data_IF_850267669457
#
_entry.id   IF_850267669457
#
_cell.length_a   1.000
_cell.length_b   1.000
_cell.length_c   1.000
_cell.angle_alpha   90.00
_cell.angle_beta   90.00
_cell.angle_gamma   90.00
#
_symmetry.space_group_name_H-M   'P 1'
#
loop_
_entity.id
_entity.type
_entity.pdbx_description
1 polymer ?
#
# COMPACT_ATOMS: atom_id res chain seq x y z
N UNK A 1 -4.05 -24.72 32.39
CA UNK A 1 -2.68 -23.99 31.93
C UNK A 1 -1.39 -24.14 32.76
N UNK A 2 -0.57 -25.31 32.41
CA UNK A 2 0.83 -25.91 32.90
C UNK A 2 2.02 -25.04 32.81
N UNK A 3 2.57 -24.31 34.07
CA UNK A 3 3.59 -23.58 34.39
C UNK A 3 4.28 -24.81 34.13
N UNK A 4 4.88 -25.51 33.38
CA UNK A 4 6.06 -25.99 33.04
C UNK A 4 7.19 -25.83 33.15
N UNK A 5 7.39 -25.06 33.88
CA UNK A 5 9.08 -24.34 34.20
C UNK A 5 10.13 -25.62 34.52
N UNK A 6 11.26 -25.26 33.65
CA UNK A 6 12.12 -26.33 33.50
C UNK A 6 12.55 -27.03 35.36
N UNK A 7 12.67 -28.18 35.85
CA UNK A 7 12.75 -28.65 37.52
C UNK A 7 13.80 -28.43 37.80
N UNK A 8 14.18 -28.29 38.83
CA UNK A 8 15.33 -28.03 39.61
C UNK A 8 16.24 -29.11 39.45
N UNK A 9 16.05 -30.65 39.19
CA UNK A 9 16.58 -31.37 38.68
C UNK A 9 17.65 -31.40 37.54
N UNK A 10 17.07 -30.37 36.18
CA UNK A 10 17.73 -30.54 35.32
C UNK A 10 19.07 -29.63 35.49
N UNK A 11 20.23 -30.36 35.08
CA UNK A 11 21.37 -29.83 34.81
C UNK A 11 21.77 -29.06 33.73
N UNK A 12 21.79 -27.50 33.95
CA UNK A 12 21.90 -26.35 33.68
C UNK A 12 23.46 -26.44 33.20
N UNK A 13 23.33 -26.72 31.81
CA UNK A 13 24.81 -26.51 30.67
C UNK A 13 24.65 -25.07 30.13
N UNK A 14 26.03 -24.95 29.83
CA UNK A 14 26.45 -23.31 28.98
C UNK A 14 27.32 -23.87 28.10
N UNK A 15 27.12 -22.80 26.56
CA UNK A 15 28.01 -22.95 25.70
C UNK A 15 28.21 -21.27 25.26
N UNK A 16 29.10 -21.16 25.51
CA UNK A 16 29.56 -20.21 24.10
C UNK A 16 29.25 -20.17 22.60
N UNK A 17 28.53 -18.85 22.38
CA UNK A 17 28.34 -18.75 21.14
C UNK A 17 28.70 -17.52 19.96
N UNK A 18 29.29 -17.85 18.71
CA UNK A 18 29.35 -16.81 17.66
C UNK A 18 28.91 -17.36 16.45
N UNK A 19 27.89 -16.50 16.13
CA UNK A 19 27.12 -16.99 14.85
C UNK A 19 26.71 -15.59 13.97
N UNK A 20 26.74 -15.62 12.74
CA UNK A 20 26.14 -14.52 11.44
C UNK A 20 25.08 -14.90 10.82
N UNK A 21 23.83 -13.91 11.53
CA UNK A 21 22.72 -13.84 11.00
C UNK A 21 22.39 -13.00 9.82
N UNK A 22 21.52 -13.03 9.43
CA UNK A 22 21.06 -12.03 8.13
C UNK A 22 20.20 -10.56 8.42
N UNK A 23 20.34 -9.50 7.82
CA UNK A 23 19.76 -8.68 7.54
C UNK A 23 18.70 -8.36 6.62
N UNK A 24 18.04 -7.69 6.85
CA UNK A 24 17.11 -8.02 5.44
C UNK A 24 17.45 -7.16 4.30
N UNK A 25 18.74 -6.52 4.57
CA UNK A 25 19.43 -6.48 3.38
C UNK A 25 20.65 -7.39 2.63
N UNK A 26 20.31 -7.68 1.65
CA UNK A 26 21.03 -8.90 0.98
C UNK A 26 22.61 -8.72 1.03
N UNK A 27 23.31 -9.92 1.72
CA UNK A 27 25.12 -9.78 1.78
C UNK A 27 25.34 -9.04 3.00
N UNK A 28 24.56 -8.55 3.99
CA UNK A 28 24.93 -7.53 5.24
C UNK A 28 24.50 -9.00 6.47
N UNK A 29 25.16 -9.07 7.11
CA UNK A 29 24.87 -9.71 8.50
C UNK A 29 25.87 -9.25 9.57
N UNK A 30 24.34 -9.58 10.77
CA UNK A 30 24.87 -9.56 11.99
C UNK A 30 26.02 -10.83 12.89
N UNK A 31 26.69 -9.66 13.20
CA UNK A 31 27.28 -10.97 14.21
C UNK A 31 26.94 -10.88 15.57
N UNK A 32 26.34 -12.37 15.89
CA UNK A 32 25.98 -12.49 17.13
C UNK A 32 27.21 -13.13 17.73
N UNK A 33 27.20 -12.69 19.13
CA UNK A 33 28.27 -13.30 20.14
C UNK A 33 27.40 -13.45 21.66
N UNK A 34 27.67 -14.56 22.13
CA UNK A 34 27.26 -14.77 23.51
C UNK A 34 26.97 -15.85 24.28
N UNK A 35 26.24 -16.19 24.97
CA UNK A 35 26.07 -17.18 25.93
C UNK A 35 24.77 -17.99 25.74
N UNK A 36 25.02 -19.22 25.59
CA UNK A 36 23.14 -20.05 25.64
C UNK A 36 23.46 -20.73 26.53
N UNK A 37 22.54 -20.80 27.66
CA UNK A 37 22.16 -21.51 28.74
C UNK A 37 21.29 -22.47 28.36
N UNK A 38 21.47 -23.88 28.02
CA UNK A 38 20.00 -24.98 27.80
C UNK A 38 20.09 -26.04 29.41
N UNK A 39 18.78 -26.56 28.72
CA UNK A 39 18.13 -28.02 29.78
C UNK A 39 17.51 -28.34 29.13
N UNK A 40 17.56 -30.02 29.09
CA UNK A 40 16.90 -30.71 28.44
C UNK A 40 16.15 -31.95 29.10
N UNK A 41 15.37 -33.04 28.42
CA UNK A 41 14.41 -33.94 29.27
C UNK A 41 14.82 -35.11 29.29
N UNK A 42 14.84 -36.13 29.70
CA UNK A 42 15.76 -37.16 29.83
C UNK A 42 15.40 -37.77 28.43
N UNK A 43 14.49 -37.72 27.74
CA UNK A 43 14.61 -38.13 26.43
C UNK A 43 15.13 -37.95 25.32
N UNK A 44 15.63 -36.43 25.34
CA UNK A 44 16.64 -36.02 25.12
C UNK A 44 18.38 -36.20 24.90
N UNK A 45 18.34 -36.55 26.22
CA UNK A 45 19.80 -37.10 27.14
C UNK A 45 20.54 -38.08 26.54
N UNK A 46 19.14 -39.03 25.97
CA UNK A 46 19.71 -40.56 25.40
C UNK A 46 20.36 -40.50 24.14
N UNK A 47 20.24 -39.49 23.58
CA UNK A 47 21.46 -39.06 22.19
C UNK A 47 22.68 -38.59 22.37
N UNK A 48 23.19 -38.39 24.09
CA UNK A 48 24.18 -37.55 24.11
C UNK A 48 24.20 -36.02 24.07
N UNK A 49 25.60 -35.82 25.26
CA UNK A 49 25.72 -34.36 25.49
C UNK A 49 26.15 -33.19 24.00
N UNK A 50 26.79 -34.04 22.85
CA UNK A 50 27.21 -33.25 21.54
C UNK A 50 25.37 -32.89 21.23
N UNK A 51 24.83 -33.82 20.70
CA UNK A 51 23.87 -33.78 20.14
C UNK A 51 22.61 -33.12 20.61
N UNK A 52 22.45 -33.00 21.93
CA UNK A 52 21.82 -32.12 22.45
C UNK A 52 22.32 -30.61 22.42
N UNK A 53 23.45 -30.27 22.68
CA UNK A 53 24.16 -28.91 22.37
C UNK A 53 23.76 -28.38 20.82
N UNK A 54 24.30 -29.32 19.85
CA UNK A 54 24.55 -29.35 18.74
C UNK A 54 22.24 -28.59 18.66
N UNK A 55 21.36 -29.58 18.75
CA UNK A 55 19.76 -29.48 18.76
C UNK A 55 19.87 -27.67 19.62
N UNK A 56 20.19 -27.56 20.31
CA UNK A 56 20.61 -26.47 21.24
C UNK A 56 20.80 -24.85 20.59
N UNK A 57 21.82 -25.34 19.71
CA UNK A 57 22.40 -23.88 18.99
C UNK A 57 21.58 -24.08 17.47
N UNK A 58 20.98 -24.98 16.84
CA UNK A 58 20.33 -25.36 15.63
C UNK A 58 18.63 -24.07 16.31
N UNK A 59 18.00 -24.55 17.42
CA UNK A 59 16.93 -23.78 17.86
C UNK A 59 17.31 -22.61 17.69
N UNK A 60 18.70 -21.80 18.49
CA UNK A 60 18.84 -20.63 18.70
C UNK A 60 19.40 -19.68 17.41
N UNK A 61 19.84 -20.52 16.22
CA UNK A 61 19.92 -19.98 15.21
C UNK A 61 18.93 -20.11 14.08
N UNK A 62 17.84 -20.51 14.16
CA UNK A 62 16.43 -20.37 13.72
C UNK A 62 15.79 -19.20 13.96
N UNK A 63 15.84 -19.23 15.33
CA UNK A 63 15.09 -17.98 16.61
C UNK A 63 15.88 -16.69 15.95
N UNK A 64 17.03 -16.99 15.95
CA UNK A 64 18.47 -15.66 15.31
C UNK A 64 18.00 -14.67 14.26
N UNK A 65 17.94 -16.00 13.64
CA UNK A 65 17.49 -15.64 12.04
C UNK A 65 16.21 -15.35 11.63
N UNK A 66 15.15 -15.82 12.08
CA UNK A 66 14.24 -15.51 11.98
C UNK A 66 13.20 -14.10 12.59
N UNK A 67 14.71 -13.36 13.75
CA UNK A 67 14.02 -12.06 14.24
C UNK A 67 15.29 -11.11 13.61
N UNK A 68 16.44 -11.40 13.31
CA UNK A 68 17.24 -10.39 12.60
C UNK A 68 16.95 -10.11 11.07
N UNK A 69 16.46 -10.94 10.07
CA UNK A 69 15.85 -10.91 8.96
C UNK A 69 14.79 -9.74 9.09
N UNK A 70 14.30 -9.24 9.49
CA UNK A 70 13.15 -8.77 9.68
C UNK A 70 13.88 -6.84 9.77
N UNK A 71 14.94 -7.28 10.22
CA UNK A 71 15.45 -5.65 10.67
C UNK A 71 16.57 -4.90 9.55
N UNK A 72 16.78 -3.93 9.03
CA UNK A 72 17.87 -3.16 8.46
C UNK A 72 18.88 -3.24 8.99
N UNK A 73 20.04 -3.39 8.95
CA UNK A 73 21.51 -2.92 9.61
C UNK A 73 21.50 -2.12 10.38
N UNK A 74 20.90 -0.97 10.40
CA UNK A 74 20.88 0.26 11.49
C UNK A 74 19.87 0.22 12.15
N UNK A 75 19.19 -0.46 12.14
CA UNK A 75 18.05 -0.61 13.27
C UNK A 75 18.68 -2.03 14.47
N UNK A 76 20.21 -2.27 14.49
CA UNK A 76 20.39 -2.87 15.44
C UNK A 76 20.25 -2.60 16.66
N UNK A 77 20.06 -1.69 17.08
CA UNK A 77 19.11 -1.85 18.49
C UNK A 77 17.68 -2.63 18.80
N UNK A 78 16.78 -2.16 17.86
CA UNK A 78 15.87 -2.76 18.16
C UNK A 78 15.72 -4.16 17.48
N UNK A 79 16.85 -4.54 16.93
CA UNK A 79 17.16 -5.84 16.61
C UNK A 79 17.47 -6.55 17.85
N UNK A 80 18.23 -5.87 18.38
CA UNK A 80 19.02 -6.27 19.54
C UNK A 80 18.01 -6.62 21.23
N UNK A 81 17.22 -5.91 21.05
CA UNK A 81 15.98 -5.77 22.27
C UNK A 81 15.58 -6.62 21.82
N UNK A 82 14.65 -7.15 20.50
CA UNK A 82 13.76 -7.71 19.47
C UNK A 82 14.68 -9.03 20.12
N UNK A 83 15.72 -9.61 19.94
CA UNK A 83 16.33 -10.65 20.38
C UNK A 83 16.31 -11.06 21.89
N UNK A 84 16.53 -9.88 22.35
CA UNK A 84 16.86 -10.17 23.93
C UNK A 84 15.65 -10.24 24.70
N UNK A 85 13.87 -10.06 24.12
CA UNK A 85 13.21 -10.33 24.55
C UNK A 85 13.04 -11.58 24.27
N UNK A 86 12.87 -12.16 23.41
CA UNK A 86 12.44 -13.79 22.74
C UNK A 86 13.62 -14.45 23.68
N UNK A 87 14.84 -14.13 24.05
CA UNK A 87 15.82 -15.28 24.93
C UNK A 87 16.50 -14.98 26.24
N UNK A 88 15.65 -14.10 26.56
CA UNK A 88 15.76 -13.31 27.91
C UNK A 88 15.20 -14.66 29.08
N UNK A 89 13.54 -14.90 28.41
CA UNK A 89 13.11 -16.15 29.28
C UNK A 89 13.26 -17.37 29.21
N UNK A 90 13.08 -18.47 29.70
CA UNK A 90 13.16 -19.99 29.53
C UNK A 90 12.07 -20.50 28.59
N UNK A 91 12.60 -20.71 27.19
CA UNK A 91 11.43 -21.14 26.60
C UNK A 91 11.75 -22.17 25.58
N UNK A 92 10.99 -23.28 25.05
CA UNK A 92 11.15 -24.07 24.67
C UNK A 92 10.73 -23.91 23.03
N UNK A 93 12.11 -24.70 22.05
CA UNK A 93 12.08 -24.39 21.00
C UNK A 93 10.58 -25.17 20.43
N UNK A 94 10.07 -24.96 19.37
CA UNK A 94 9.16 -25.71 18.59
C UNK A 94 9.70 -27.14 17.85
N UNK A 95 10.82 -26.78 17.46
CA UNK A 95 11.26 -28.16 16.68
C UNK A 95 11.74 -29.23 17.53
N UNK A 96 12.13 -28.56 19.01
CA UNK A 96 12.17 -30.02 20.16
C UNK A 96 11.88 -29.89 21.15
N UNK A 97 10.92 -30.15 21.35
CA UNK A 97 9.90 -30.46 22.74
C UNK A 97 10.92 -31.45 23.92
N UNK A 98 10.56 -30.61 25.06
CA UNK A 98 11.80 -30.65 25.99
C UNK A 98 12.72 -30.51 26.46
N UNK A 99 13.38 -29.63 25.27
CA UNK A 99 14.59 -28.55 25.48
C UNK A 99 14.06 -27.14 25.59
N UNK A 100 14.76 -27.03 26.71
CA UNK A 100 14.68 -25.71 27.29
C UNK A 100 15.74 -24.88 27.26
N UNK A 101 15.88 -23.62 26.82
CA UNK A 101 16.93 -22.73 26.03
C UNK A 101 16.72 -21.58 26.63
N UNK A 102 17.90 -20.35 26.86
CA UNK A 102 17.92 -19.21 28.04
C UNK A 102 19.13 -18.74 26.80
N UNK A 103 19.37 -17.61 26.17
CA UNK A 103 20.59 -17.11 25.50
C UNK A 103 20.68 -15.65 26.02
N UNK A 104 21.59 -15.29 26.33
CA UNK A 104 21.84 -13.88 25.76
C UNK A 104 23.38 -13.92 24.85
N UNK A 105 22.90 -12.69 24.04
CA UNK A 105 23.46 -12.40 22.96
C UNK A 105 23.41 -10.99 22.76
N UNK A 106 24.50 -10.67 22.57
CA UNK A 106 25.10 -9.06 21.78
C UNK A 106 24.98 -9.31 20.21
N UNK A 107 24.71 -8.52 19.39
CA UNK A 107 24.68 -7.94 18.05
C UNK A 107 25.20 -7.24 17.55
N UNK A 108 26.25 -6.99 17.03
CA UNK A 108 27.25 -6.36 16.41
C UNK A 108 26.97 -6.45 14.46
N UNK A 109 27.10 -5.16 14.41
CA UNK A 109 27.57 -5.13 12.66
C UNK A 109 29.32 -4.90 12.78
N UNK A 110 29.81 -5.61 11.53
CA UNK A 110 31.29 -5.60 10.98
C UNK A 110 31.17 -4.12 10.54
N UNK A 111 32.89 -3.84 10.72
CA UNK A 111 32.52 -2.52 10.03
C UNK A 111 32.71 -2.47 8.56
N UNK A 112 33.37 -4.01 8.08
CA UNK A 112 33.08 -4.15 6.13
C UNK A 112 31.32 -4.10 5.93
N UNK A 113 30.42 -4.42 7.15
CA UNK A 113 28.99 -4.62 6.64
C UNK A 113 28.06 -3.22 6.76
N UNK A 114 29.24 -2.40 7.68
CA UNK A 114 28.36 -1.09 8.18
C UNK A 114 28.93 -0.35 7.14
N UNK A 115 29.75 -0.54 6.38
CA UNK A 115 30.33 0.31 5.65
C UNK A 115 29.44 0.09 4.00
N UNK A 116 28.96 -0.98 3.82
CA UNK A 116 28.20 -1.38 3.21
C UNK A 116 26.45 -0.90 3.22
N UNK A 117 26.52 -1.05 4.61
CA UNK A 117 24.86 -0.53 4.51
C UNK A 117 25.16 1.24 4.56
N UNK A 118 26.30 1.82 4.80
CA UNK A 118 26.08 3.15 4.92
C UNK A 118 26.25 3.38 3.02
N UNK A 119 26.87 3.07 2.83
CA UNK A 119 27.21 2.80 1.20
C UNK A 119 25.73 2.73 0.13
N UNK A 120 24.81 1.94 0.54
CA UNK A 120 23.19 1.39 0.14
C UNK A 120 22.51 2.72 0.39
N UNK A 121 22.81 3.44 1.87
CA UNK A 121 22.11 4.38 1.84
C UNK A 121 22.13 5.72 1.37
N UNK A 122 23.44 6.08 1.12
CA UNK A 122 24.06 7.52 0.42
C UNK A 122 22.95 7.57 -0.83
N UNK A 123 23.92 6.00 -1.83
CA UNK A 123 23.06 5.49 -3.01
C UNK A 123 21.68 6.05 -2.97
N UNK A 124 20.65 5.67 -2.19
CA UNK A 124 19.15 5.83 -1.77
C UNK A 124 18.86 7.53 -1.84
N UNK A 125 20.16 8.00 -0.47
CA UNK A 125 19.42 9.47 -0.61
C UNK A 125 19.89 10.16 -1.21
N UNK A 126 21.06 9.95 -2.55
CA UNK A 126 21.80 10.35 -3.95
C UNK A 126 20.27 10.52 -5.07
N UNK A 127 19.56 9.36 -4.93
CA UNK A 127 18.27 8.87 -6.04
C UNK A 127 17.18 9.87 -5.71
N UNK A 128 16.62 9.53 -4.29
CA UNK A 128 15.74 10.34 -4.15
C UNK A 128 15.76 11.72 -4.15
N UNK A 129 17.13 12.54 -3.37
CA UNK A 129 17.71 14.06 -4.12
C UNK A 129 17.51 14.36 -5.52
N UNK A 130 18.19 13.41 -6.44
CA UNK A 130 17.92 13.81 -7.91
C UNK A 130 16.75 13.76 -8.36
N UNK A 131 15.75 12.95 -7.94
CA UNK A 131 14.00 12.86 -8.14
C UNK A 131 13.76 14.06 -7.69
N UNK A 132 13.90 14.83 -6.64
CA UNK A 132 13.47 15.94 -5.71
C UNK A 132 14.08 16.90 -6.53
N UNK A 133 15.06 16.90 -7.00
CA UNK A 133 15.45 18.21 -7.90
C UNK A 133 15.07 18.32 -9.29
N UNK A 134 14.93 16.89 -9.93
CA UNK A 134 14.15 16.99 -11.17
C UNK A 134 12.61 17.05 -10.93
N UNK A 135 12.03 16.84 -10.12
CA UNK A 135 10.85 17.00 -10.07
C UNK A 135 10.70 18.96 -9.68
N UNK A 136 11.23 19.28 -8.35
CA UNK A 136 11.37 21.26 -8.54
C UNK A 136 11.81 21.77 -10.06
N UNK A 137 12.61 21.22 -10.74
CA UNK A 137 13.10 21.72 -11.83
C UNK A 137 12.17 21.79 -12.75
N UNK A 138 11.48 20.78 -12.75
CA UNK A 138 9.68 20.62 -14.02
C UNK A 138 9.04 21.30 -13.44
N UNK A 139 8.74 21.37 -11.73
CA UNK A 139 8.05 22.55 -11.65
C UNK A 139 8.17 23.76 -11.68
N UNK A 140 9.19 23.87 -11.59
CA UNK A 140 9.52 25.81 -11.83
C UNK A 140 9.50 25.98 -13.18
N UNK A 141 9.91 24.75 -14.26
CA UNK A 141 9.85 25.10 -15.24
C UNK A 141 8.15 25.34 -15.94
N UNK A 142 7.53 24.32 -15.35
CA UNK A 142 5.99 24.33 -15.80
C UNK A 142 5.60 25.82 -15.04
N UNK A 143 5.70 26.29 -14.31
CA UNK A 143 5.65 27.42 -13.81
C UNK A 143 5.81 28.46 -14.63
N UNK A 144 7.47 28.51 -14.94
CA UNK A 144 7.97 29.46 -15.82
C UNK A 144 7.12 29.55 -17.22
N UNK A 145 7.08 28.62 -17.81
CA UNK A 145 6.84 28.28 -19.44
C UNK A 145 5.23 28.39 -19.47
N UNK A 146 4.50 27.55 -18.47
CA UNK A 146 3.18 27.02 -18.94
C UNK A 146 2.17 28.05 -17.81
N UNK A 147 2.17 29.42 -17.24
CA UNK A 147 1.99 30.05 -16.21
C UNK A 147 0.63 31.05 -17.37
N UNK A 148 1.27 31.33 -18.58
CA UNK A 148 0.24 32.25 -19.21
C UNK A 148 0.86 31.73 -21.12
N UNK A 149 -0.38 31.98 -22.23
CA UNK A 149 -0.83 31.69 -23.20
C UNK A 149 0.86 32.25 -23.60
N UNK A 150 0.69 33.50 -23.41
CA UNK A 150 1.79 34.42 -24.00
C UNK A 150 3.25 34.40 -23.67
N UNK A 151 4.03 33.42 -22.28
CA UNK A 151 4.95 33.09 -21.36
C UNK A 151 5.22 32.00 -22.40
N UNK A 152 4.43 30.66 -22.82
CA UNK A 152 4.25 29.95 -23.95
C UNK A 152 4.58 30.15 -24.92
N UNK A 153 3.96 30.87 -25.47
CA UNK A 153 4.73 31.93 -27.20
C UNK A 153 6.05 32.17 -27.16
N UNK A 154 6.32 32.96 -25.89
CA UNK A 154 7.77 33.62 -25.79
C UNK A 154 8.69 32.63 -25.74
N UNK A 155 8.33 31.51 -25.15
CA UNK A 155 9.45 30.26 -24.72
C UNK A 155 9.38 29.71 -25.83
N UNK A 156 8.12 29.53 -27.04
CA UNK A 156 8.61 28.49 -28.35
C UNK A 156 9.29 29.22 -29.43
N UNK A 157 9.07 30.65 -29.41
CA UNK A 157 10.15 31.20 -30.41
C UNK A 157 11.42 31.17 -29.72
N UNK A 158 11.86 31.63 -28.72
CA UNK A 158 12.84 31.23 -27.93
C UNK A 158 14.05 29.93 -28.24
N UNK A 159 13.00 28.73 -28.08
CA UNK A 159 12.99 27.82 -28.04
C UNK A 159 13.73 27.33 -30.16
N UNK A 160 12.95 28.09 -30.59
CA UNK A 160 12.91 27.82 -32.47
C UNK A 160 13.74 29.15 -33.39
N UNK A 161 14.78 30.06 -32.38
CA UNK A 161 15.35 31.31 -32.97
C UNK A 161 16.11 31.07 -34.24
N UNK A 162 16.57 29.66 -34.34
CA UNK A 162 17.17 29.64 -35.05
C UNK A 162 16.68 28.89 -36.53
N UNK A 163 15.10 28.76 -36.54
CA UNK A 163 14.62 28.26 -37.53
C UNK A 163 12.98 28.93 -37.57
N UNK A 164 13.05 29.97 -37.04
CA UNK A 164 11.69 31.09 -36.90
C UNK A 164 10.83 30.56 -38.42
N UNK A 165 11.89 30.59 -39.34
CA UNK A 165 11.07 30.42 -41.24
C UNK A 165 10.75 29.15 -41.28
N UNK A 166 10.24 27.99 -40.31
CA UNK A 166 10.15 26.65 -40.45
C UNK A 166 9.20 26.48 -39.04
N UNK A 167 8.71 27.67 -38.68
CA UNK A 167 7.93 27.47 -37.22
C UNK A 167 6.97 27.03 -37.25
N UNK A 168 5.96 25.93 -37.22
CA UNK A 168 4.93 25.23 -37.16
C UNK A 168 4.41 25.60 -35.47
N UNK A 169 3.24 26.52 -36.31
CA UNK A 169 2.67 27.17 -35.26
C UNK A 169 1.25 26.19 -35.09
N UNK A 170 1.00 25.39 -35.79
CA UNK A 170 -0.10 24.16 -35.80
C UNK A 170 -0.08 23.38 -34.79
N UNK A 171 1.50 22.78 -34.61
CA UNK A 171 1.81 21.86 -34.04
C UNK A 171 1.94 23.00 -32.19
N UNK A 172 2.50 23.83 -32.17
CA UNK A 172 2.51 24.73 -31.10
C UNK A 172 0.89 25.06 -30.76
N UNK A 173 -0.39 25.38 -31.49
CA UNK A 173 -1.37 25.00 -31.07
C UNK A 173 -1.98 23.69 -30.38
N UNK A 174 -1.78 22.52 -31.45
CA UNK A 174 -1.98 21.84 -31.10
C UNK A 174 -1.56 20.87 -29.53
N UNK A 175 -0.35 20.68 -29.37
CA UNK A 175 0.67 19.81 -28.67
C UNK A 175 0.97 20.69 -27.84
N UNK A 176 1.10 22.19 -27.33
CA UNK A 176 2.12 23.32 -26.63
C UNK A 176 0.89 23.95 -25.96
N UNK A 177 -0.15 24.48 -26.48
CA UNK A 177 -0.69 25.24 -25.81
C UNK A 177 -1.74 24.67 -24.70
N UNK A 178 -2.41 23.35 -25.40
CA UNK A 178 -3.46 22.51 -24.22
C UNK A 178 -2.94 22.56 -22.93
N UNK A 179 -1.22 22.59 -23.09
CA UNK A 179 -0.46 22.71 -21.50
C UNK A 179 -0.27 23.55 -20.76
N UNK A 180 -0.95 24.96 -21.50
CA UNK A 180 -1.15 25.99 -20.73
C UNK A 180 -2.47 26.02 -19.82
N UNK A 181 -2.01 26.67 -18.79
CA UNK A 181 -3.09 26.73 -17.26
C UNK A 181 -3.79 25.57 -16.91
N UNK A 182 -3.55 24.38 -17.74
CA UNK A 182 -3.51 22.61 -17.12
C UNK A 182 -2.82 22.54 -16.11
N UNK A 183 -2.05 23.21 -15.00
CA UNK A 183 -1.34 22.58 -14.11
C UNK A 183 -2.90 22.73 -12.85
N UNK A 184 -3.95 23.27 -12.89
CA UNK A 184 -4.71 23.21 -12.24
C UNK A 184 -6.39 22.40 -12.57
N UNK A 185 -6.29 21.88 -13.69
CA UNK A 185 -7.76 21.89 -14.80
C UNK A 185 -8.02 20.96 -15.12
N UNK A 186 -7.76 19.77 -14.81
CA UNK A 186 -8.56 18.53 -14.53
C UNK A 186 -9.24 18.42 -13.34
N UNK A 187 -8.45 18.27 -12.60
CA UNK A 187 -9.33 17.70 -10.89
C UNK A 187 -9.94 19.11 -10.49
N UNK A 188 -9.24 20.75 -10.53
CA UNK A 188 -10.29 21.64 -9.97
C UNK A 188 -11.09 22.46 -11.30
N UNK A 189 -11.17 21.41 -12.64
CA UNK A 189 -12.59 22.03 -13.32
C UNK A 189 -14.05 21.09 -13.00
N UNK A 190 -13.27 20.01 -12.66
CA UNK A 190 -14.39 19.01 -12.48
C UNK A 190 -14.98 19.48 -10.99
N UNK A 191 -14.49 19.90 -9.85
CA UNK A 191 -14.33 20.48 -8.94
C UNK A 191 -15.41 21.53 -9.15
N UNK A 192 -14.78 22.50 -9.34
CA UNK A 192 -15.45 23.99 -9.75
C UNK A 192 -17.20 23.57 -10.40
N UNK A 193 -17.32 22.93 -11.82
CA UNK A 193 -18.20 22.34 -12.38
C UNK A 193 -19.12 21.69 -10.94
N UNK A 194 -18.57 20.61 -10.29
CA UNK A 194 -19.34 19.66 -8.94
C UNK A 194 -19.73 20.67 -7.99
N UNK A 195 -19.11 21.92 -7.82
CA UNK A 195 -19.76 22.90 -6.87
C UNK A 195 -20.64 24.27 -7.65
N UNK A 196 -20.62 24.11 -8.69
CA UNK A 196 -21.41 25.04 -9.34
C UNK A 196 -22.94 23.94 -9.68
N UNK A 197 -22.78 23.17 -10.10
CA UNK A 197 -24.17 21.78 -9.60
C UNK A 197 -24.59 22.47 -8.04
N UNK A 198 -24.11 22.12 -7.89
CA UNK A 198 -24.69 21.44 -6.02
C UNK A 198 -24.63 23.22 -5.29
N UNK A 199 -24.11 24.60 -5.97
CA UNK A 199 -24.78 25.99 -5.46
C UNK A 199 -25.79 26.14 -6.54
N UNK A 200 -26.41 25.42 -7.28
CA UNK A 200 -27.67 25.48 -8.66
C UNK A 200 -28.65 24.71 -7.65
N UNK A 201 -28.18 23.48 -7.11
CA UNK A 201 -29.24 22.51 -6.79
C UNK A 201 -29.51 23.22 -5.58
N UNK A 202 -28.52 23.34 -4.10
CA UNK A 202 -29.26 24.08 -2.99
C UNK A 202 -29.96 25.85 -3.43
N UNK A 203 -29.72 26.00 -4.33
CA UNK A 203 -30.39 27.03 -4.65
C UNK A 203 -32.22 27.00 -5.15
N UNK A 204 -32.21 25.68 -5.80
CA UNK A 204 -33.95 25.37 -6.23
C UNK A 204 -34.53 25.53 -4.73
N UNK A 205 -34.02 25.00 -3.74
CA UNK A 205 -34.89 24.69 -2.42
C UNK A 205 -35.63 23.81 -2.61
N UNK A 206 -37.02 23.21 -1.79
CA UNK A 206 -37.23 22.25 -1.19
C UNK A 206 -38.75 22.50 -2.62
N UNK A 207 -38.30 22.91 -3.64
CA UNK A 207 -39.25 22.50 -4.86
C UNK A 207 -38.73 21.23 -5.55
N UNK A 208 -39.83 20.04 -5.69
CA UNK A 208 -39.47 18.65 -6.13
C UNK A 208 -39.80 19.32 -7.71
N UNK A 209 -40.57 19.90 -8.39
CA UNK A 209 -41.05 20.28 -9.56
C UNK A 209 -39.87 21.16 -10.32
N UNK A 210 -38.72 21.48 -9.34
CA UNK A 210 -37.43 22.60 -10.36
C UNK A 210 -36.51 21.54 -10.35
N UNK A 211 -35.89 20.54 -8.87
CA UNK A 211 -35.10 19.64 -9.09
C UNK A 211 -35.26 18.58 -9.85
N UNK A 212 -36.82 17.87 -10.56
CA UNK A 212 -36.91 16.94 -11.45
C UNK A 212 -36.36 17.58 -12.89
N UNK A 213 -36.77 18.81 -12.76
CA UNK A 213 -36.53 19.31 -14.27
C UNK A 213 -35.12 19.66 -14.93
N UNK A 214 -34.39 20.53 -13.15
CA UNK A 214 -32.90 20.56 -13.61
C UNK A 214 -32.27 18.61 -13.57
N UNK A 215 -32.49 17.89 -12.71
CA UNK A 215 -31.90 16.47 -13.03
C UNK A 215 -31.99 15.98 -15.04
N UNK A 216 -33.44 16.35 -15.18
CA UNK A 216 -33.60 15.71 -16.79
C UNK A 216 -32.51 17.15 -17.29
N UNK A 217 -32.93 18.10 -17.50
CA UNK A 217 -31.94 18.61 -18.38
C UNK A 217 -30.15 18.60 -17.95
N UNK A 218 -29.43 18.56 -17.31
CA UNK A 218 -28.12 17.59 -17.14
C UNK A 218 -28.21 16.33 -17.14
N UNK A 219 -29.31 15.47 -17.25
CA UNK A 219 -29.44 14.23 -18.18
C UNK A 219 -28.86 14.35 -19.47
N UNK A 220 -30.24 15.08 -20.54
CA UNK A 220 -29.86 15.35 -21.35
C UNK A 220 -28.71 15.77 -22.51
N UNK A 221 -27.89 16.69 -21.46
CA UNK A 221 -26.78 17.27 -21.75
C UNK A 221 -25.68 16.24 -21.74
N UNK A 222 -25.64 15.64 -20.64
CA UNK A 222 -24.38 14.10 -20.62
C UNK A 222 -25.06 13.20 -21.60
N UNK A 223 -26.41 12.72 -21.86
CA UNK A 223 -26.54 11.90 -23.31
C UNK A 223 -25.91 12.27 -24.30
N UNK A 224 -26.24 13.93 -24.95
CA UNK A 224 -25.64 14.57 -25.88
C UNK A 224 -24.01 14.50 -25.90
N UNK A 225 -23.15 13.95 -25.05
CA UNK A 225 -22.02 14.38 -24.48
C UNK A 225 -21.62 12.61 -24.66
N UNK A 226 -22.30 12.03 -24.74
CA UNK A 226 -22.14 10.32 -24.75
C UNK A 226 -21.25 10.16 -23.48
N UNK A 227 -21.83 10.43 -22.58
CA UNK A 227 -21.42 10.07 -20.88
C UNK A 227 -22.35 9.76 -20.16
N UNK A 228 -22.79 8.39 -20.67
CA UNK A 228 -23.50 7.70 -20.04
C UNK A 228 -23.38 6.81 -19.16
N UNK A 229 -21.57 6.82 -18.98
CA UNK A 229 -21.30 5.95 -17.75
C UNK A 229 -21.65 6.51 -15.85
N UNK A 230 -21.58 8.23 -16.10
CA UNK A 230 -21.27 8.94 -15.23
C UNK A 230 -22.31 9.03 -14.53
N UNK A 231 -23.62 8.42 -14.32
CA UNK A 231 -25.01 8.35 -13.80
C UNK A 231 -25.38 7.68 -11.93
N UNK A 232 -24.24 7.69 -11.69
CA UNK A 232 -24.20 6.65 -10.28
C UNK A 232 -24.86 7.59 -9.51
N UNK A 233 -24.53 9.26 -9.75
CA UNK A 233 -25.05 9.68 -8.32
C UNK A 233 -26.40 10.71 -8.14
N UNK A 234 -27.16 10.46 -9.68
CA UNK A 234 -28.23 11.03 -9.18
C UNK A 234 -30.00 10.40 -9.25
N UNK A 235 -29.38 9.08 -8.25
CA UNK A 235 -30.95 8.87 -8.10
C UNK A 235 -31.19 9.12 -6.75
N UNK A 236 -32.33 9.66 -6.87
CA UNK A 236 -33.04 10.42 -5.84
C UNK A 236 -33.69 9.48 -5.10
N UNK A 237 -33.28 8.69 -3.47
CA UNK A 237 -33.94 7.53 -2.78
C UNK A 237 -35.91 8.34 -2.47
N UNK A 238 -36.11 7.15 -3.01
CA UNK A 238 -37.57 7.42 -3.25
C UNK A 238 -38.26 7.23 -2.03
N UNK A 239 -39.13 8.70 -1.40
CA UNK A 239 -39.26 8.09 0.53
C UNK A 239 -41.31 8.45 0.29
N UNK A 240 -41.36 7.01 -0.26
CA UNK A 240 -42.80 6.60 0.29
C UNK A 240 -43.47 5.45 0.62
N UNK A 241 -42.56 4.78 1.00
CA UNK A 241 -43.33 3.78 2.52
C UNK A 241 -44.11 4.80 3.08
N UNK A 242 -45.80 5.62 2.84
CA UNK A 242 -46.61 5.18 3.66
C UNK A 242 -48.05 5.63 3.08
N UNK A 243 -49.40 4.79 3.36
CA UNK A 243 -50.65 5.16 3.22
C UNK A 243 -51.14 4.26 2.35
N UNK A 244 -51.64 3.08 2.29
CA UNK A 244 -52.62 2.36 2.31
C UNK A 244 -53.91 2.79 2.30
N UNK A 245 -55.34 2.44 2.20
CA UNK A 245 -55.68 0.64 2.02
C UNK A 245 -56.84 0.23 1.12
N UNK A 246 -56.66 -1.24 1.47
CA UNK A 246 -58.47 -1.93 1.27
C UNK A 246 -59.13 -1.56 0.18
N UNK A 247 -59.54 -2.47 -0.86
CA UNK A 247 -60.76 -2.82 -1.36
C UNK A 247 -60.98 -4.23 -2.24
N UNK A 248 -61.85 -4.52 -1.86
CA UNK A 248 -62.35 -6.32 -1.98
C UNK A 248 -62.96 -6.75 -3.24
N UNK A 249 -62.80 -7.81 -3.66
CA UNK A 249 -64.10 -8.43 -4.61
C UNK A 249 -63.47 -8.15 -6.38
N UNK A 250 -63.11 -9.21 -7.21
CA UNK A 250 -64.08 -10.48 -6.74
C UNK A 250 -64.96 -10.49 -8.15
N UNK A 251 -64.10 -11.47 -9.05
CA UNK A 251 -64.67 -12.97 -9.09
C UNK A 251 -65.27 -13.12 -10.94
N UNK A 252 -64.88 -13.78 -11.31
CA UNK A 252 -65.35 -14.76 -12.96
C UNK A 252 -64.38 -15.07 -14.03
N UNK A 253 -64.47 -16.15 -14.17
CA UNK A 253 -64.14 -16.69 -15.18
C UNK A 253 -63.30 -16.72 -16.20
N UNK A 254 -61.93 -17.79 -16.04
CA UNK A 254 -61.74 -19.05 -17.05
C UNK A 254 -61.90 -19.13 -18.30
N UNK A 255 -61.77 -20.45 -19.17
CA UNK A 255 -60.09 -20.07 -19.48
C UNK A 255 -59.89 -20.41 -21.00
N UNK A 256 -59.09 -20.70 -21.71
CA UNK A 256 -58.44 -21.06 -23.00
C UNK A 256 -59.14 -22.62 -23.51
N UNK A 257 -58.80 -22.59 -24.81
CA UNK A 257 -58.08 -23.14 -25.45
C UNK A 257 -57.37 -23.20 -26.66
N UNK A 258 -56.00 -23.12 -27.25
CA UNK A 258 -55.35 -24.43 -27.79
C UNK A 258 -56.03 -24.36 -29.36
N UNK A 259 -55.17 -24.27 -30.20
CA UNK A 259 -53.86 -25.21 -30.70
C UNK A 259 -53.63 -25.14 -31.94
N UNK A 260 -52.38 -25.56 -32.47
CA UNK A 260 -51.78 -25.48 -33.82
C UNK A 260 -51.44 -24.67 -34.60
N UNK A 261 -50.42 -24.75 -35.30
CA UNK A 261 -49.21 -25.26 -36.16
C UNK A 261 -48.88 -25.15 -37.63
N UNK A 262 -47.34 -24.84 -37.81
CA UNK A 262 -47.07 -24.99 -39.36
C UNK A 262 -46.65 -23.91 -39.85
N UNK A 263 -45.30 -24.68 -40.19
CA UNK A 263 -44.16 -24.35 -40.60
C UNK A 263 -44.15 -23.55 -42.01
N UNK A 264 -43.23 -23.02 -42.64
CA UNK A 264 -42.42 -22.84 -43.20
C UNK A 264 -42.49 -22.47 -44.97
N UNK A 265 -41.91 -21.34 -45.49
CA UNK A 265 -41.35 -21.39 -46.73
C UNK A 265 -40.64 -20.40 -46.52
#
# INVERSE_FOLDING_TARGET
>A
MTNDGPGPWWNRRRSRIRAQWPTRLPGIRFCARGTLTYRAHTNIKAGGTATTRAAARLALEELGRSITQNHMPEQLATAQESLTLAAAHWHTPKDTPGLWLKAHITLLLTEQDTNRAQRYQDALREVTLQLAKEHERRERFRQAVFDSPDATRIWWLDRHLDALESLDWDLFKEKILPLVGAADDIHSKAERIAHTLLYVWEKLGDNPGQHARFTTTVRTVLDQMGWDDAIVWLVPDDPSDANSPFSVRGDGGEPRPVTQAGTAR
#
